data_IF_666217135471
#
_entry.id   IF_666217135471
#
_cell.length_a   1.000
_cell.length_b   1.000
_cell.length_c   1.000
_cell.angle_alpha   90.00
_cell.angle_beta   90.00
_cell.angle_gamma   90.00
#
_symmetry.space_group_name_H-M   'P 1'
#
loop_
_entity.id
_entity.type
_entity.pdbx_description
1 polymer ?
#
# COMPACT_ATOMS: atom_id res chain seq x y z
N UNK A 1 18.70 32.80 2.35
CA UNK A 1 19.60 32.87 1.24
C UNK A 1 18.72 32.72 0.19
N UNK A 2 18.08 33.28 -0.89
CA UNK A 2 17.05 32.59 -2.06
C UNK A 2 18.00 32.29 -3.13
N UNK A 3 18.10 31.10 -3.78
CA UNK A 3 18.38 31.44 -4.94
C UNK A 3 17.21 30.83 -6.17
N UNK A 4 16.78 32.07 -7.05
CA UNK A 4 16.10 31.96 -8.14
C UNK A 4 16.91 31.71 -9.31
N UNK A 5 16.17 30.20 -10.03
CA UNK A 5 16.77 29.82 -11.08
C UNK A 5 15.66 31.04 -12.27
N UNK A 6 16.16 31.98 -12.94
CA UNK A 6 15.06 32.08 -14.07
C UNK A 6 15.52 31.19 -15.76
N UNK A 7 14.68 30.37 -16.07
CA UNK A 7 14.48 29.65 -17.42
C UNK A 7 14.25 30.90 -18.40
N UNK A 8 15.12 31.04 -19.56
CA UNK A 8 15.19 31.10 -20.51
C UNK A 8 14.07 30.66 -21.79
N UNK A 9 13.06 30.95 -22.71
CA UNK A 9 12.77 30.32 -23.39
C UNK A 9 13.37 29.85 -25.18
N UNK A 10 13.48 28.94 -25.30
CA UNK A 10 14.76 28.53 -26.79
C UNK A 10 13.45 28.75 -27.56
N UNK A 11 13.83 29.96 -28.67
CA UNK A 11 13.46 30.55 -30.18
C UNK A 11 13.63 29.48 -31.01
N UNK A 12 12.35 29.14 -31.97
CA UNK A 12 12.35 28.45 -32.99
C UNK A 12 13.10 28.87 -34.42
N UNK A 13 13.40 27.62 -35.01
CA UNK A 13 14.03 28.00 -36.17
C UNK A 13 13.55 26.97 -37.30
N UNK A 14 12.56 27.25 -37.95
CA UNK A 14 11.94 26.48 -39.37
C UNK A 14 12.98 26.67 -40.10
N UNK A 15 13.64 25.36 -40.58
CA UNK A 15 14.11 24.88 -42.25
C UNK A 15 13.16 23.97 -43.09
N UNK A 16 12.85 24.54 -44.06
CA UNK A 16 12.12 24.13 -45.13
C UNK A 16 13.09 23.99 -46.36
N UNK A 17 13.03 22.78 -47.20
CA UNK A 17 13.72 22.77 -48.23
C UNK A 17 13.31 21.07 -48.95
N UNK A 18 12.91 21.27 -50.23
CA UNK A 18 12.36 20.69 -51.18
C UNK A 18 13.21 20.31 -51.99
N UNK A 19 13.05 18.86 -52.94
CA UNK A 19 13.02 18.46 -54.29
C UNK A 19 12.91 17.59 -54.19
N UNK A 20 11.80 17.40 -55.83
CA UNK A 20 11.26 16.28 -56.02
C UNK A 20 12.23 15.33 -57.09
N UNK A 21 12.44 14.16 -57.63
CA UNK A 21 12.78 13.36 -58.35
C UNK A 21 11.80 11.87 -58.02
N UNK A 22 11.14 11.15 -59.11
CA UNK A 22 10.07 9.89 -58.70
C UNK A 22 10.77 8.50 -60.13
N UNK A 23 10.89 8.03 -58.57
CA UNK A 23 10.42 6.24 -59.62
C UNK A 23 11.48 5.55 -61.11
N UNK A 24 11.81 4.33 -60.66
CA UNK A 24 10.44 2.97 -60.63
C UNK A 24 11.33 2.14 -59.79
N UNK A 25 10.24 1.11 -60.13
CA UNK A 25 9.66 -0.56 -58.95
C UNK A 25 10.69 -2.12 -59.37
N UNK A 26 10.83 -3.02 -58.72
CA UNK A 26 10.79 -4.20 -58.91
C UNK A 26 10.70 -4.89 -57.82
N UNK A 27 10.21 -6.14 -57.17
CA UNK A 27 10.30 -6.84 -56.11
C UNK A 27 10.91 -7.51 -55.58
N UNK A 28 10.95 -8.08 -54.45
CA UNK A 28 12.22 -9.44 -54.08
C UNK A 28 11.07 -9.37 -52.49
N UNK A 29 11.18 -10.91 -52.72
CA UNK A 29 10.19 -11.47 -52.00
C UNK A 29 10.05 -11.80 -50.59
N UNK A 30 9.06 -12.06 -50.25
CA UNK A 30 9.12 -12.27 -48.95
C UNK A 30 10.11 -13.18 -47.81
N UNK A 31 10.36 -12.87 -47.25
CA UNK A 31 10.55 -13.84 -45.56
C UNK A 31 9.61 -13.38 -44.50
N UNK A 32 8.52 -14.33 -44.22
CA UNK A 32 8.34 -13.91 -42.77
C UNK A 32 8.80 -14.87 -41.89
N UNK A 33 9.97 -13.47 -40.85
CA UNK A 33 10.04 -14.22 -40.05
C UNK A 33 9.10 -14.13 -38.80
N UNK A 34 9.03 -15.65 -38.05
CA UNK A 34 8.01 -15.97 -36.94
C UNK A 34 8.81 -14.79 -35.70
N UNK A 35 7.50 -14.73 -34.91
CA UNK A 35 8.02 -14.48 -33.52
C UNK A 35 8.94 -15.13 -32.68
N UNK A 36 9.96 -15.26 -32.58
CA UNK A 36 10.66 -16.37 -31.48
C UNK A 36 10.39 -15.80 -30.15
N UNK A 37 9.03 -16.71 -29.76
CA UNK A 37 8.22 -16.19 -28.43
C UNK A 37 9.45 -17.59 -27.30
N UNK A 38 10.29 -16.59 -27.10
CA UNK A 38 11.18 -17.18 -25.30
C UNK A 38 9.96 -16.72 -24.21
N UNK A 39 9.24 -18.51 -23.92
CA UNK A 39 9.21 -18.02 -22.87
C UNK A 39 9.53 -18.24 -21.37
N UNK A 40 10.44 -17.51 -20.72
CA UNK A 40 11.53 -17.01 -19.93
C UNK A 40 10.23 -17.64 -18.59
N UNK A 41 9.96 -18.83 -18.16
CA UNK A 41 9.37 -19.39 -16.57
C UNK A 41 10.45 -18.31 -15.89
N UNK A 42 10.20 -17.99 -14.87
CA UNK A 42 10.96 -16.98 -13.49
C UNK A 42 9.82 -17.56 -12.80
N UNK A 43 10.30 -19.23 -12.57
CA UNK A 43 9.20 -19.70 -11.03
C UNK A 43 10.63 -19.23 -10.06
N UNK A 44 10.71 -18.16 -9.61
CA UNK A 44 11.39 -17.94 -8.35
C UNK A 44 11.03 -18.62 -7.44
N UNK A 45 11.96 -19.57 -6.92
CA UNK A 45 11.30 -20.60 -5.40
C UNK A 45 11.96 -20.02 -4.27
N UNK A 46 10.92 -19.15 -3.86
CA UNK A 46 11.58 -18.66 -2.08
C UNK A 46 11.13 -19.48 -1.23
N UNK A 47 11.47 -20.81 -1.43
CA UNK A 47 11.84 -21.71 -0.24
C UNK A 47 13.15 -21.59 0.48
N UNK A 48 14.27 -21.28 -0.21
CA UNK A 48 15.64 -21.05 0.53
C UNK A 48 16.14 -19.61 0.77
N UNK A 49 16.24 -19.46 1.72
CA UNK A 49 17.08 -18.55 2.58
C UNK A 49 16.22 -18.11 4.10
N UNK A 50 15.93 -19.03 5.09
CA UNK A 50 16.12 -18.72 6.40
C UNK A 50 17.74 -18.90 7.48
N UNK A 51 18.39 -18.94 7.45
CA UNK A 51 19.65 -19.83 8.30
C UNK A 51 19.13 -18.76 9.76
N UNK A 52 18.13 -18.67 10.40
CA UNK A 52 17.84 -19.16 11.49
C UNK A 52 16.97 -20.15 11.59
N UNK A 53 17.01 -20.93 12.41
CA UNK A 53 15.94 -22.56 12.80
C UNK A 53 15.33 -21.77 13.78
N UNK A 54 13.94 -20.84 13.10
CA UNK A 54 13.01 -20.90 13.94
C UNK A 54 11.96 -21.47 13.39
N UNK A 55 10.59 -22.05 14.09
CA UNK A 55 9.91 -22.99 13.59
C UNK A 55 8.84 -22.50 12.77
N UNK A 56 8.84 -22.83 11.49
CA UNK A 56 8.56 -22.33 10.53
C UNK A 56 7.17 -22.48 10.28
N UNK A 57 6.48 -21.41 10.45
CA UNK A 57 4.95 -21.59 10.82
C UNK A 57 4.03 -22.10 8.99
N UNK A 58 3.44 -22.75 8.53
CA UNK A 58 3.16 -23.13 7.56
C UNK A 58 2.94 -21.67 6.43
N UNK A 59 3.36 -20.99 5.83
CA UNK A 59 2.82 -20.27 4.97
C UNK A 59 1.70 -20.42 3.43
N UNK A 60 0.86 -19.84 3.70
CA UNK A 60 0.03 -20.33 2.50
C UNK A 60 -0.51 -19.11 1.37
N UNK A 61 0.65 -18.61 0.90
CA UNK A 61 0.02 -17.70 -0.01
C UNK A 61 -0.79 -18.49 -1.24
N UNK A 62 -1.89 -17.50 -1.64
CA UNK A 62 -2.78 -17.66 -2.78
C UNK A 62 -3.30 -16.55 -3.15
N UNK A 63 -4.12 -16.70 -4.31
CA UNK A 63 -5.18 -15.55 -4.99
C UNK A 63 -6.52 -15.59 -4.83
N UNK A 64 -7.08 -14.67 -4.16
CA UNK A 64 -8.83 -14.61 -4.47
C UNK A 64 -9.10 -13.35 -6.03
N UNK A 65 -9.65 -13.97 -6.47
CA UNK A 65 -10.24 -13.18 -7.67
C UNK A 65 -11.11 -11.53 -7.11
N UNK A 66 -10.78 -10.07 -7.75
CA UNK A 66 -11.68 -9.62 -7.30
C UNK A 66 -12.24 -9.10 -8.98
N UNK A 67 -13.75 -9.32 -8.89
CA UNK A 67 -14.38 -8.52 -9.75
C UNK A 67 -14.89 -7.19 -9.98
N UNK A 68 -13.77 -6.06 -10.19
CA UNK A 68 -13.82 -4.88 -10.51
C UNK A 68 -14.93 -4.39 -12.08
N UNK A 69 -15.97 -3.93 -12.06
CA UNK A 69 -16.38 -3.39 -13.57
C UNK A 69 -16.31 -4.71 -14.43
N UNK A 70 -15.49 -4.54 -15.33
CA UNK A 70 -14.98 -5.60 -16.71
C UNK A 70 -13.58 -6.07 -16.43
N UNK A 71 -13.61 -5.91 -14.89
CA UNK A 71 -11.89 -6.59 -14.88
C UNK A 71 -12.10 -7.52 -13.69
N UNK A 72 -11.30 -8.77 -14.13
CA UNK A 72 -11.04 -10.20 -13.43
C UNK A 72 -9.90 -9.96 -13.09
N UNK A 73 -9.48 -9.41 -11.59
CA UNK A 73 -8.09 -8.82 -10.95
C UNK A 73 -8.02 -9.87 -9.93
N UNK A 74 -6.77 -10.53 -10.24
CA UNK A 74 -6.15 -11.64 -9.16
C UNK A 74 -5.32 -10.49 -8.13
N UNK A 75 -5.85 -10.97 -7.20
CA UNK A 75 -5.25 -10.40 -5.32
C UNK A 75 -4.96 -11.60 -4.84
N UNK A 76 -3.42 -10.96 -4.50
CA UNK A 76 -2.65 -12.05 -3.68
C UNK A 76 -2.52 -11.46 -2.43
N UNK A 77 -2.89 -13.19 -1.34
CA UNK A 77 -2.60 -13.00 0.12
C UNK A 77 -1.72 -13.80 0.51
N UNK A 78 -1.44 -13.58 1.47
CA UNK A 78 -0.84 -14.61 3.15
C UNK A 78 -1.56 -15.13 3.99
N UNK A 79 -1.91 -16.55 4.65
CA UNK A 79 -2.17 -16.89 5.57
C UNK A 79 -1.13 -17.20 6.15
N UNK A 80 -1.09 -16.72 7.97
CA UNK A 80 -0.25 -17.30 8.59
C UNK A 80 -1.83 -17.71 10.18
N UNK A 81 -1.38 -18.75 10.42
CA UNK A 81 -1.96 -19.90 11.38
C UNK A 81 -1.03 -20.32 12.66
N UNK A 82 -1.39 -20.64 13.63
CA UNK A 82 -0.98 -21.35 14.53
C UNK A 82 -1.20 -22.75 14.45
N UNK A 83 -0.59 -23.90 14.54
CA UNK A 83 -0.87 -25.37 14.76
C UNK A 83 -1.65 -25.48 16.08
N UNK A 84 -3.17 -24.98 15.96
CA UNK A 84 -3.87 -25.49 16.81
C UNK A 84 -5.46 -25.95 15.70
N UNK A 85 -5.86 -26.90 17.02
CA UNK A 85 -7.45 -27.30 16.80
C UNK A 85 -8.56 -27.15 16.80
N UNK A 86 -8.68 -25.85 17.58
CA UNK A 86 -9.82 -25.01 17.96
C UNK A 86 -10.16 -23.95 16.33
N UNK A 87 -11.33 -23.50 16.42
CA UNK A 87 -11.80 -22.37 14.62
C UNK A 87 -11.29 -21.74 15.31
N UNK A 88 -10.50 -21.22 14.08
CA UNK A 88 -9.54 -19.59 13.99
C UNK A 88 -10.72 -18.78 14.07
N UNK A 89 -9.90 -17.31 14.62
CA UNK A 89 -10.75 -16.44 14.21
C UNK A 89 -9.47 -15.07 13.53
N UNK A 90 -10.15 -14.57 12.83
CA UNK A 90 -9.35 -14.18 11.29
C UNK A 90 -9.35 -12.68 11.95
N UNK A 91 -7.95 -12.18 11.63
CA UNK A 91 -7.44 -10.56 11.09
C UNK A 91 -6.76 -10.68 9.92
N UNK A 92 -7.42 -9.50 9.61
CA UNK A 92 -7.17 -8.78 8.55
C UNK A 92 -6.13 -7.54 8.31
N UNK A 93 -4.75 -8.27 7.86
CA UNK A 93 -3.75 -7.02 7.63
C UNK A 93 -3.36 -6.53 6.30
N UNK A 94 -3.97 -5.11 6.40
CA UNK A 94 -3.74 -4.47 5.03
C UNK A 94 -2.32 -3.54 5.40
N UNK A 95 -1.17 -4.00 4.40
CA UNK A 95 -0.58 -3.01 3.73
C UNK A 95 -0.78 -1.91 3.48
N UNK A 96 0.58 -0.55 4.12
CA UNK A 96 0.14 0.41 3.55
C UNK A 96 -0.09 0.59 2.24
N UNK A 97 -0.46 2.39 1.72
CA UNK A 97 -0.45 2.57 0.45
C UNK A 97 0.71 3.46 0.19
N UNK A 98 1.66 2.90 -0.91
CA UNK A 98 2.79 3.40 -1.25
C UNK A 98 3.13 2.95 -2.74
N UNK A 99 4.24 3.54 -2.97
CA UNK A 99 4.57 3.11 -4.76
C UNK A 99 5.36 1.51 -4.59
N UNK A 100 5.61 1.07 -3.49
CA UNK A 100 6.57 -0.13 -3.29
C UNK A 100 5.85 -1.04 -1.95
N UNK A 101 4.60 -0.74 -1.75
CA UNK A 101 3.73 -1.51 -0.73
C UNK A 101 3.39 -3.20 -1.21
N UNK A 102 3.24 -3.68 0.29
CA UNK A 102 3.18 -5.18 -0.29
C UNK A 102 3.21 -5.93 1.30
N UNK A 103 2.67 -6.64 1.20
CA UNK A 103 2.07 -7.82 2.38
C UNK A 103 3.69 -8.35 3.01
N UNK A 104 5.02 -7.80 2.48
CA UNK A 104 5.59 -8.19 2.91
C UNK A 104 5.98 -6.94 4.41
N UNK A 105 5.43 -6.29 4.52
CA UNK A 105 5.37 -4.96 5.34
C UNK A 105 4.55 -5.80 6.58
N UNK A 106 3.85 -6.66 6.83
CA UNK A 106 3.19 -7.69 7.96
C UNK A 106 3.25 -8.78 8.24
N UNK A 107 4.92 -9.18 7.48
CA UNK A 107 5.03 -10.84 7.48
C UNK A 107 5.46 -11.29 8.78
N UNK A 108 6.55 -10.44 9.23
CA UNK A 108 6.70 -10.36 10.40
C UNK A 108 5.87 -10.55 11.92
N UNK A 109 5.29 -9.34 11.70
CA UNK A 109 4.15 -8.83 12.84
C UNK A 109 2.91 -9.93 12.57
N UNK A 110 2.31 -10.79 11.61
CA UNK A 110 1.72 -12.11 11.62
C UNK A 110 2.22 -13.23 11.64
N UNK A 111 3.34 -13.27 11.51
CA UNK A 111 3.74 -14.64 12.25
C UNK A 111 4.02 -14.96 13.92
N UNK A 112 5.15 -13.08 14.54
CA UNK A 112 4.50 -13.67 15.43
C UNK A 112 3.22 -13.33 16.60
N UNK A 113 2.68 -12.84 15.80
CA UNK A 113 1.02 -12.50 16.39
C UNK A 113 0.36 -14.02 16.65
N UNK A 114 0.49 -14.68 15.83
CA UNK A 114 -0.28 -15.88 15.76
C UNK A 114 0.77 -17.79 16.39
N UNK A 115 2.02 -16.89 17.12
CA UNK A 115 2.69 -17.47 18.06
C UNK A 115 2.59 -17.20 18.89
N UNK A 116 1.84 -16.12 19.50
CA UNK A 116 2.08 -15.42 20.89
C UNK A 116 1.18 -16.40 21.35
N UNK A 117 1.04 -16.81 22.76
CA UNK A 117 0.50 -17.15 24.25
C UNK A 117 -1.14 -16.61 23.88
N UNK A 118 -2.21 -17.05 23.48
CA UNK A 118 -3.04 -16.67 23.66
C UNK A 118 -4.59 -17.41 23.32
N UNK A 119 -5.65 -17.21 24.72
CA UNK A 119 -6.70 -17.73 24.53
C UNK A 119 -8.10 -17.96 23.13
N UNK A 120 -7.38 -17.08 22.28
CA UNK A 120 -7.72 -17.11 20.93
C UNK A 120 -7.07 -17.66 20.09
N UNK A 121 -7.31 -19.08 18.93
CA UNK A 121 -6.77 -19.47 18.26
C UNK A 121 -6.84 -18.04 16.59
N UNK A 122 -5.86 -17.29 16.83
CA UNK A 122 -5.68 -16.64 15.76
C UNK A 122 -5.02 -17.08 14.57
N UNK A 123 -5.91 -16.58 13.21
CA UNK A 123 -5.00 -16.51 12.07
C UNK A 123 -5.06 -15.18 10.91
N UNK A 124 -4.28 -14.78 10.93
CA UNK A 124 -3.54 -13.73 10.22
C UNK A 124 -3.86 -13.83 9.09
N UNK A 125 -4.59 -12.87 8.14
CA UNK A 125 -4.55 -12.83 6.60
C UNK A 125 -3.63 -11.75 6.64
N UNK A 126 -2.89 -11.72 5.21
CA UNK A 126 -2.63 -10.20 4.98
C UNK A 126 -2.65 -10.38 3.33
N UNK A 127 -3.48 -8.92 3.19
CA UNK A 127 -3.70 -8.60 1.51
C UNK A 127 -3.00 -7.71 0.50
N UNK A 128 -2.94 -8.34 -0.59
CA UNK A 128 -2.09 -6.92 -1.47
C UNK A 128 -3.00 -6.56 -2.65
N UNK A 129 -3.13 -4.90 -1.97
CA UNK A 129 -3.93 -4.38 -2.64
C UNK A 129 -4.00 -4.08 -4.07
N UNK A 130 -5.20 -4.05 -5.21
CA UNK A 130 -4.88 -4.52 -6.55
C UNK A 130 -4.31 -2.89 -7.34
N UNK A 131 -3.34 -3.42 -7.31
CA UNK A 131 -2.17 -2.43 -8.21
C UNK A 131 -1.12 -2.13 -7.35
N UNK A 132 -0.84 -3.12 -6.51
CA UNK A 132 0.63 -3.20 -5.54
C UNK A 132 0.82 -4.70 -5.28
N UNK A 133 1.87 -4.97 -4.51
CA UNK A 133 2.69 -5.92 -4.71
C UNK A 133 2.61 -6.88 -5.32
N UNK A 134 2.70 -8.04 -4.92
CA UNK A 134 2.40 -9.11 -5.81
C UNK A 134 0.55 -9.65 -6.80
N UNK A 135 -0.13 -8.40 -6.35
CA UNK A 135 -1.35 -8.39 -7.05
C UNK A 135 -2.07 -7.91 -8.74
N UNK A 136 -2.37 -8.22 -9.17
CA UNK A 136 -2.34 -7.95 -10.34
C UNK A 136 -3.07 -6.06 -10.64
N UNK A 137 -2.20 -5.31 -11.53
CA UNK A 137 -2.02 -4.17 -11.95
C UNK A 137 -2.71 -2.98 -13.23
N UNK A 138 -4.09 -3.62 -13.26
CA UNK A 138 -4.67 -3.12 -14.25
C UNK A 138 -4.93 -1.55 -14.69
N UNK A 139 -4.56 -1.03 -15.63
CA UNK A 139 -4.66 0.22 -16.26
C UNK A 139 -6.45 0.50 -15.39
N UNK A 140 -6.45 1.40 -14.56
CA UNK A 140 -7.72 1.92 -14.45
C UNK A 140 -7.32 3.00 -13.30
N UNK A 141 -8.56 4.16 -13.48
CA UNK A 141 -9.01 5.12 -12.68
C UNK A 141 -8.99 5.17 -10.97
N UNK A 142 -7.92 4.54 -10.07
CA UNK A 142 -7.59 4.40 -8.69
C UNK A 142 -7.75 5.76 -8.16
N UNK A 143 -8.58 5.63 -7.43
CA UNK A 143 -8.73 6.52 -6.09
C UNK A 143 -9.25 6.10 -4.91
N UNK A 144 -9.60 6.77 -4.00
CA UNK A 144 -10.42 6.31 -2.27
C UNK A 144 -11.41 5.20 -2.59
N UNK A 145 -12.53 5.73 -2.95
CA UNK A 145 -13.48 5.01 -3.14
C UNK A 145 -13.29 3.56 -3.90
N UNK A 146 -12.10 3.48 -4.97
CA UNK A 146 -12.31 2.32 -5.54
C UNK A 146 -11.17 1.38 -4.83
N UNK A 147 -10.55 1.96 -3.83
CA UNK A 147 -9.63 1.52 -2.79
C UNK A 147 -10.60 0.61 -1.54
N UNK A 148 -11.46 1.87 -1.08
CA UNK A 148 -12.73 1.27 -0.18
C UNK A 148 -13.27 0.05 -0.32
N UNK A 149 -14.08 0.29 -2.09
CA UNK A 149 -14.84 -0.78 -3.03
C UNK A 149 -14.32 -1.77 -2.46
N UNK A 150 -12.49 -2.14 -2.81
CA UNK A 150 -12.48 -3.16 -2.78
C UNK A 150 -12.06 -3.88 -1.24
N UNK A 151 -11.87 -2.83 -0.69
CA UNK A 151 -11.58 -3.39 0.66
C UNK A 151 -13.19 -4.34 1.57
N UNK A 152 -14.12 -3.16 1.05
CA UNK A 152 -15.82 -3.66 1.53
C UNK A 152 -15.87 -5.17 0.36
N UNK A 153 -15.26 -5.12 -0.84
CA UNK A 153 -15.85 -6.25 -1.00
C UNK A 153 -14.89 -7.66 -0.90
N UNK A 154 -13.66 -7.35 -0.08
CA UNK A 154 -12.76 -8.53 0.22
C UNK A 154 -13.54 -9.01 1.24
N UNK A 155 -13.70 -8.13 2.75
CA UNK A 155 -14.09 -8.38 3.67
C UNK A 155 -15.42 -8.98 3.62
N UNK A 156 -16.38 -8.58 2.83
CA UNK A 156 -17.56 -9.14 2.39
C UNK A 156 -18.22 -10.14 1.52
N UNK A 157 -16.77 -10.92 1.06
CA UNK A 157 -16.96 -11.85 -0.15
C UNK A 157 -17.20 -13.17 0.14
N UNK A 158 -18.32 -13.93 -0.16
CA UNK A 158 -18.34 -15.33 0.64
C UNK A 158 -17.64 -16.21 0.17
N UNK A 159 -16.55 -16.14 -0.60
CA UNK A 159 -15.60 -16.80 -1.02
C UNK A 159 -14.19 -15.84 -1.14
N UNK A 160 -14.48 -15.03 -0.06
CA UNK A 160 -13.03 -13.77 0.00
C UNK A 160 -12.37 -14.89 1.32
N UNK A 161 -10.98 -14.19 1.18
CA UNK A 161 -9.71 -14.93 1.93
C UNK A 161 -10.02 -15.02 3.28
N UNK A 162 -10.80 -13.92 3.69
CA UNK A 162 -11.40 -13.65 5.58
C UNK A 162 -12.67 -14.05 5.49
N UNK A 163 -13.76 -14.93 4.73
CA UNK A 163 -14.89 -15.21 4.87
C UNK A 163 -15.75 -16.31 6.02
N UNK A 164 -14.49 -16.59 6.45
CA UNK A 164 -14.72 -17.30 8.00
C UNK A 164 -14.93 -16.56 8.64
N UNK A 165 -15.22 -15.65 9.25
CA UNK A 165 -15.06 -14.78 10.57
C UNK A 165 -16.13 -13.36 9.95
N UNK A 166 -16.96 -13.66 9.71
CA UNK A 166 -18.10 -12.68 9.42
C UNK A 166 -18.41 -11.58 10.62
N UNK A 167 -18.23 -11.95 11.91
CA UNK A 167 -19.04 -11.32 12.95
C UNK A 167 -17.90 -11.09 13.56
N UNK A 168 -16.72 -11.93 13.47
CA UNK A 168 -15.39 -11.79 14.38
C UNK A 168 -14.13 -11.38 13.87
N UNK A 169 -14.05 -10.42 12.65
CA UNK A 169 -12.88 -9.75 12.01
C UNK A 169 -12.14 -8.82 12.95
N UNK A 170 -11.08 -8.99 13.28
CA UNK A 170 -10.03 -7.48 13.58
C UNK A 170 -9.76 -7.54 12.14
N UNK A 171 -9.23 -5.63 12.10
CA UNK A 171 -8.94 -5.37 11.26
C UNK A 171 -7.50 -4.27 11.36
N UNK A 172 -6.50 -4.90 11.07
CA UNK A 172 -4.91 -3.84 10.85
C UNK A 172 -4.78 -3.31 9.91
N UNK A 173 -4.68 -1.87 9.73
CA UNK A 173 -4.52 -1.69 8.33
C UNK A 173 -3.23 -0.14 8.96
N UNK A 174 -2.06 0.24 7.56
CA UNK A 174 -0.84 0.64 7.56
C UNK A 174 -1.25 1.83 7.11
N UNK A 175 -0.82 3.14 7.63
CA UNK A 175 -1.09 4.53 7.10
C UNK A 175 -2.35 4.82 6.31
N UNK A 176 -2.69 4.67 4.53
CA UNK A 176 -4.02 5.24 4.49
C UNK A 176 -4.78 4.00 3.98
N UNK A 177 -4.34 2.51 4.79
CA UNK A 177 -4.87 1.56 4.69
C UNK A 177 -6.31 1.62 6.20
N UNK A 178 -5.45 2.39 7.12
CA UNK A 178 -6.02 2.52 8.28
C UNK A 178 -7.23 3.27 7.82
N UNK A 179 -7.06 4.45 7.65
CA UNK A 179 -7.92 5.23 7.00
C UNK A 179 -9.43 5.24 6.07
N UNK A 180 -8.25 4.29 5.09
CA UNK A 180 -9.75 3.65 4.33
C UNK A 180 -11.00 2.97 5.43
N UNK A 181 -10.26 1.90 6.19
CA UNK A 181 -10.87 1.03 7.06
C UNK A 181 -11.86 1.40 7.97
N UNK A 182 -11.27 2.49 8.76
CA UNK A 182 -11.98 3.32 9.20
C UNK A 182 -13.11 4.29 9.17
N UNK A 183 -12.91 4.79 7.76
CA UNK A 183 -14.13 5.49 6.78
C UNK A 183 -15.20 4.45 6.19
N UNK A 184 -14.41 3.42 5.76
CA UNK A 184 -15.49 2.14 5.29
C UNK A 184 -16.49 1.30 6.80
N UNK A 185 -15.88 1.76 7.94
CA UNK A 185 -16.28 1.00 9.01
C UNK A 185 -17.21 2.20 9.39
N UNK A 186 -16.91 3.18 9.54
CA UNK A 186 -18.00 4.69 9.70
C UNK A 186 -18.93 4.64 8.66
N UNK A 187 -18.87 4.37 7.83
CA UNK A 187 -20.08 4.24 6.96
C UNK A 187 -21.08 3.28 6.44
N UNK A 188 -20.58 2.33 7.93
CA UNK A 188 -21.31 0.62 8.15
C UNK A 188 -21.49 -0.11 6.51
N UNK A 189 -20.18 -0.15 6.38
CA UNK A 189 -20.00 -0.92 4.65
C UNK A 189 -19.06 -2.05 5.04
N UNK A 190 -18.64 -2.03 6.39
CA UNK A 190 -17.75 -3.32 6.97
C UNK A 190 -18.12 -3.05 8.62
N UNK A 191 -18.28 -3.76 9.64
CA UNK A 191 -18.13 -4.11 10.83
C UNK A 191 -17.14 -4.78 11.46
N UNK A 192 -15.95 -4.42 11.53
CA UNK A 192 -14.85 -5.68 12.16
C UNK A 192 -15.25 -5.11 13.90
N UNK A 193 -14.63 -6.32 14.12
CA UNK A 193 -14.99 -6.00 15.79
C UNK A 193 -13.69 -5.17 16.46
N UNK A 194 -12.66 -4.82 16.42
CA UNK A 194 -12.04 -3.48 16.29
C UNK A 194 -11.05 -3.32 14.81
N UNK A 195 -10.46 -2.29 15.27
CA UNK A 195 -9.03 -1.91 14.37
C UNK A 195 -8.04 -1.52 15.06
N UNK A 196 -6.89 -1.46 13.90
CA UNK A 196 -5.72 -1.30 14.68
C UNK A 196 -5.50 -0.25 14.06
N UNK A 197 -5.41 1.12 13.70
CA UNK A 197 -4.55 1.82 13.12
C UNK A 197 -2.94 2.37 13.15
N UNK A 198 -2.10 1.35 12.24
CA UNK A 198 -0.48 2.12 12.35
C UNK A 198 0.00 2.85 11.65
N UNK A 199 0.37 3.69 12.36
CA UNK A 199 0.73 4.89 11.80
C UNK A 199 0.05 5.63 10.31
N UNK A 200 -1.09 6.20 11.18
CA UNK A 200 -2.29 6.19 9.82
C UNK A 200 -2.09 7.75 9.43
N UNK A 201 -2.20 7.71 8.23
CA UNK A 201 -1.94 8.41 7.56
C UNK A 201 -3.06 8.38 6.36
N UNK A 202 -3.43 10.13 5.82
CA UNK A 202 -4.59 9.84 5.17
C UNK A 202 -4.70 11.24 3.86
N UNK A 203 -3.04 11.63 3.92
CA UNK A 203 -2.84 13.00 2.86
C UNK A 203 -1.59 11.94 1.85
N UNK A 204 -1.83 12.27 0.62
CA UNK A 204 -0.42 11.49 -0.38
C UNK A 204 0.74 12.88 -0.38
N UNK A 205 1.65 12.52 -0.94
CA UNK A 205 2.83 12.85 -0.36
C UNK A 205 3.10 14.41 -1.36
N UNK A 206 1.86 15.10 -2.14
CA UNK A 206 1.91 15.98 -2.73
C UNK A 206 0.84 16.94 -2.29
N UNK A 207 -0.51 16.96 -1.90
CA UNK A 207 -0.82 16.90 -0.88
C UNK A 207 -0.68 17.74 0.54
N UNK A 208 0.65 16.83 1.08
CA UNK A 208 0.60 17.15 2.23
C UNK A 208 1.94 18.04 2.57
N UNK A 209 2.62 18.35 1.40
CA UNK A 209 3.56 19.39 1.87
C UNK A 209 3.45 20.21 0.59
N UNK A 210 2.33 20.07 -0.44
CA UNK A 210 1.67 21.48 -1.25
C UNK A 210 0.85 21.68 -1.18
N UNK A 211 -0.26 21.49 -0.17
CA UNK A 211 -1.84 22.11 -0.19
C UNK A 211 -2.93 21.49 -0.94
N UNK A 212 -3.76 21.85 -1.33
CA UNK A 212 -4.72 21.27 -1.69
C UNK A 212 -5.75 22.82 -2.57
N UNK A 213 -4.82 23.92 -2.99
CA UNK A 213 -5.26 25.00 -3.51
C UNK A 213 -6.12 24.56 -4.99
N UNK A 214 -7.05 25.14 -5.75
CA UNK A 214 -7.34 24.81 -7.27
C UNK A 214 -5.94 24.90 -7.89
N UNK A 215 -5.27 25.60 -7.63
CA UNK A 215 -4.48 25.75 -8.78
C UNK A 215 -2.93 24.30 -8.63
N UNK A 216 -3.07 23.80 -7.11
CA UNK A 216 -1.92 22.61 -7.00
C UNK A 216 -3.11 21.77 -7.49
N UNK A 217 -4.27 21.19 -7.28
CA UNK A 217 -5.40 20.03 -7.17
C UNK A 217 -5.18 20.01 -9.31
N UNK A 218 -4.90 21.52 -10.22
CA UNK A 218 -5.01 20.98 -11.68
C UNK A 218 -3.40 20.67 -11.76
N UNK A 219 -2.39 20.35 -11.13
CA UNK A 219 -1.18 20.63 -11.29
C UNK A 219 -1.13 19.34 -10.85
N UNK A 220 -1.63 18.44 -10.14
CA UNK A 220 -2.03 17.19 -9.92
C UNK A 220 -2.58 16.49 -10.72
N UNK A 221 -3.48 16.64 -11.48
CA UNK A 221 -4.21 16.30 -12.61
C UNK A 221 -3.12 16.05 -13.82
N UNK A 222 -2.72 17.15 -14.34
CA UNK A 222 -1.40 16.95 -14.91
C UNK A 222 -0.14 16.07 -15.36
N UNK A 223 0.11 16.28 -13.45
CA UNK A 223 1.43 14.90 -13.45
C UNK A 223 0.99 14.02 -13.57
N UNK A 224 -0.08 13.33 -12.83
CA UNK A 224 -1.33 12.45 -12.83
C UNK A 224 -0.90 11.65 -14.32
N UNK A 225 -2.05 12.40 -15.12
CA UNK A 225 -2.06 12.30 -16.71
C UNK A 225 -0.95 11.78 -17.28
N UNK A 226 0.58 12.39 -16.97
CA UNK A 226 1.40 12.47 -17.79
C UNK A 226 2.25 11.00 -17.21
N UNK A 227 2.32 10.88 -15.85
CA UNK A 227 2.52 9.57 -15.45
C UNK A 227 1.50 8.18 -15.80
N UNK A 228 0.39 8.23 -16.00
CA UNK A 228 -0.34 7.52 -17.04
C UNK A 228 -0.35 6.87 -18.75
N UNK A 229 0.25 8.41 -19.03
CA UNK A 229 0.59 8.15 -20.58
C UNK A 229 1.28 7.56 -20.59
N UNK A 230 0.95 6.53 -22.03
CA UNK A 230 2.54 5.68 -22.64
C UNK A 230 3.31 6.15 -23.02
N UNK A 231 4.63 5.66 -22.64
CA UNK A 231 6.18 5.58 -22.98
C UNK A 231 6.53 6.57 -22.35
N UNK A 232 5.80 7.81 -22.75
CA UNK A 232 6.42 9.04 -21.51
C UNK A 232 5.89 9.10 -20.24
N UNK A 233 5.57 8.20 -19.73
CA UNK A 233 4.31 8.21 -18.10
C UNK A 233 5.53 6.84 -17.81
N UNK A 234 5.60 6.23 -18.59
CA UNK A 234 6.79 5.09 -18.16
C UNK A 234 7.95 5.50 -17.96
N UNK A 235 8.51 6.12 -19.13
CA UNK A 235 9.87 7.18 -18.31
C UNK A 235 10.17 7.79 -17.61
N UNK A 236 9.16 9.00 -17.50
CA UNK A 236 9.01 9.27 -16.30
C UNK A 236 8.79 8.61 -14.98
N UNK A 237 7.82 7.77 -14.59
CA UNK A 237 7.87 6.69 -13.39
C UNK A 237 9.78 6.24 -13.51
N UNK A 238 10.02 5.65 -14.50
CA UNK A 238 11.63 5.15 -14.40
C UNK A 238 12.50 6.13 -13.60
N UNK A 239 12.35 7.20 -13.80
CA UNK A 239 13.03 8.84 -13.59
C UNK A 239 12.84 8.91 -12.69
N UNK A 240 11.58 9.16 -11.39
CA UNK A 240 11.37 9.67 -10.46
C UNK A 240 10.89 8.77 -9.19
N UNK A 241 10.52 7.61 -9.49
CA UNK A 241 9.71 6.35 -9.35
C UNK A 241 10.61 5.11 -8.89
N UNK A 242 11.21 4.61 -10.39
CA UNK A 242 11.82 2.91 -10.55
C UNK A 242 13.26 3.03 -10.73
N UNK A 243 14.07 3.88 -9.48
CA UNK A 243 15.35 4.03 -8.98
C UNK A 243 15.63 3.50 -7.46
N UNK A 244 16.31 2.62 -7.45
CA UNK A 244 17.28 1.91 -6.18
C UNK A 244 17.77 2.88 -5.62
N UNK A 245 18.37 4.29 -5.74
CA UNK A 245 18.69 5.15 -4.68
C UNK A 245 17.61 5.90 -4.57
N UNK A 246 16.59 6.43 -5.13
CA UNK A 246 15.73 7.23 -4.99
C UNK A 246 14.62 6.42 -3.61
N UNK A 247 14.25 4.90 -3.94
CA UNK A 247 13.77 4.48 -2.74
C UNK A 247 13.94 4.29 -1.73
N UNK A 248 16.08 4.16 -1.68
CA UNK A 248 17.15 3.84 -0.79
C UNK A 248 17.04 5.36 -0.08
N UNK A 249 16.90 6.74 -0.55
CA UNK A 249 16.80 8.35 -0.23
C UNK A 249 15.41 8.09 0.71
N UNK A 250 14.43 7.78 0.21
CA UNK A 250 12.99 7.70 0.82
C UNK A 250 13.20 6.51 1.89
N UNK A 251 13.58 5.42 2.22
CA UNK A 251 13.33 4.81 3.44
C UNK A 251 14.28 5.57 4.54
N UNK A 252 15.63 5.91 4.16
CA UNK A 252 16.35 6.28 4.90
C UNK A 252 16.05 7.46 5.63
N UNK A 253 14.61 8.34 4.96
CA UNK A 253 14.79 9.44 5.73
C UNK A 253 13.50 9.85 6.07
N UNK A 254 12.48 9.31 5.55
CA UNK A 254 11.00 9.58 6.68
C UNK A 254 10.42 7.61 6.73
N UNK A 255 10.77 7.01 5.56
CA UNK A 255 10.19 5.47 5.58
C UNK A 255 10.59 5.22 7.23
N UNK A 256 11.69 4.71 7.49
CA UNK A 256 12.32 4.31 8.99
C UNK A 256 12.70 5.07 9.20
N UNK A 257 12.73 4.81 10.97
CA UNK A 257 13.06 5.88 11.91
C UNK A 257 15.20 5.80 11.81
N UNK A 258 15.43 4.48 11.76
CA UNK A 258 16.61 4.14 11.73
C UNK A 258 17.38 4.12 9.89
N UNK A 259 18.29 4.78 9.35
CA UNK A 259 18.58 4.56 8.36
C UNK A 259 19.38 3.16 8.04
N UNK A 260 20.17 2.66 9.03
CA UNK A 260 20.77 1.56 9.29
C UNK A 260 19.84 -0.18 8.77
N UNK A 261 18.56 0.07 9.46
CA UNK A 261 17.45 -1.06 8.79
C UNK A 261 17.03 -0.89 7.76
N UNK A 262 17.74 0.05 6.47
CA UNK A 262 17.45 -0.14 5.52
C UNK A 262 18.68 -0.62 4.45
N UNK A 263 18.24 -1.98 4.38
CA UNK A 263 19.12 -2.83 3.76
C UNK A 263 19.36 -3.50 2.39
N UNK A 264 19.79 -4.16 1.75
CA UNK A 264 20.50 -3.96 0.16
C UNK A 264 18.83 -5.02 -0.56
N UNK A 265 18.55 -6.24 0.66
CA UNK A 265 17.79 -6.89 0.22
C UNK A 265 16.14 -6.05 0.58
N UNK A 266 15.96 -5.19 1.54
CA UNK A 266 14.92 -4.66 1.56
C UNK A 266 14.62 -3.63 -0.18
N UNK A 267 15.62 -2.84 -0.61
CA UNK A 267 15.98 -2.11 -1.49
C UNK A 267 15.57 -3.21 -3.06
N UNK A 268 16.32 -3.95 -2.98
CA UNK A 268 16.26 -5.06 -4.60
C UNK A 268 14.73 -5.39 -4.09
N UNK A 269 13.69 -5.79 -2.84
CA UNK A 269 12.44 -6.66 -3.29
C UNK A 269 11.54 -5.18 -3.67
N UNK A 270 11.69 -3.79 -3.53
CA UNK A 270 11.06 -2.95 -3.11
C UNK A 270 11.23 -2.01 -5.04
N UNK A 271 12.48 -2.62 -5.35
CA UNK A 271 12.64 -1.85 -6.56
C UNK A 271 12.46 -2.98 -7.51
N UNK A 272 12.03 -4.63 -7.73
CA UNK A 272 11.32 -5.42 -8.34
C UNK A 272 10.00 -4.79 -8.27
N UNK A 273 9.14 -4.38 -7.44
CA UNK A 273 7.99 -4.31 -6.86
C UNK A 273 7.80 -2.97 -8.40
N UNK A 274 8.53 -2.04 -8.43
CA UNK A 274 8.44 -0.77 -9.18
C UNK A 274 8.78 -1.59 -10.72
N UNK A 275 9.11 -2.46 -11.20
CA UNK A 275 9.35 -2.99 -12.60
C UNK A 275 8.34 -3.79 -13.41
N UNK A 276 7.18 -4.18 -12.25
CA UNK A 276 6.23 -5.17 -12.91
C UNK A 276 5.18 -4.06 -13.69
N UNK A 277 4.27 -5.00 -14.88
CA UNK A 277 3.69 -4.11 -15.54
C UNK A 277 2.66 -3.89 -14.93
N UNK A 278 2.45 -2.18 -15.34
CA UNK A 278 1.38 -1.40 -14.77
C UNK A 278 1.81 -0.79 -13.22
N UNK A 279 2.97 -1.28 -12.60
CA UNK A 279 3.53 -0.74 -11.10
C UNK A 279 3.24 1.10 -10.97
N UNK A 280 3.07 1.93 -12.60
CA UNK A 280 2.55 2.84 -12.22
C UNK A 280 1.62 3.59 -12.00
N UNK A 281 0.67 3.10 -11.89
CA UNK A 281 -1.04 3.64 -11.78
C UNK A 281 -1.25 3.80 -10.40
N UNK A 282 -1.08 3.12 -9.27
CA UNK A 282 -1.43 3.52 -8.37
C UNK A 282 -0.44 4.20 -8.18
N UNK A 283 0.69 4.38 -7.59
CA UNK A 283 1.73 5.33 -7.61
C UNK A 283 1.05 6.67 -8.03
N UNK A 284 1.05 7.27 -8.93
CA UNK A 284 0.46 7.94 -9.84
C UNK A 284 -0.64 8.91 -9.28
N UNK A 285 -1.89 7.87 -8.30
CA UNK A 285 -2.85 8.01 -7.74
C UNK A 285 -2.42 8.67 -6.51
N UNK A 286 -1.61 7.82 -5.85
CA UNK A 286 -1.44 8.12 -4.48
C UNK A 286 -0.35 9.52 -4.32
N UNK A 287 0.38 9.72 -5.35
CA UNK A 287 1.62 10.55 -5.04
C UNK A 287 0.41 12.37 -5.18
N UNK A 288 -0.70 11.91 -6.23
CA UNK A 288 -1.45 13.34 -6.32
C UNK A 288 -2.55 13.24 -6.05
N UNK A 289 -2.99 12.52 -4.93
CA UNK A 289 -3.89 12.74 -3.10
C UNK A 289 -5.33 11.94 -4.04
N UNK A 290 -5.53 11.31 -4.92
CA UNK A 290 -6.84 10.69 -5.15
C UNK A 290 -6.94 9.36 -4.69
N UNK A 291 -5.79 9.08 -3.50
CA UNK A 291 -6.18 8.04 -2.75
C UNK A 291 -6.56 8.18 -1.23
N UNK A 292 -6.61 9.54 -1.22
CA UNK A 292 -6.81 10.03 0.08
C UNK A 292 -8.14 10.17 0.30
N UNK A 293 -8.65 9.75 1.53
CA UNK A 293 -10.12 9.50 1.78
C UNK A 293 -10.85 10.83 2.03
N UNK A 294 -9.73 11.59 2.26
CA UNK A 294 -10.52 12.89 3.41
C UNK A 294 -9.89 13.98 2.60
N UNK A 295 -10.05 15.46 2.72
CA UNK A 295 -9.45 16.49 2.66
C UNK A 295 -8.95 17.82 3.24
N UNK A 296 -9.19 17.03 4.63
CA UNK A 296 -8.95 18.19 5.63
C UNK A 296 -7.95 17.21 7.17
N UNK A 297 -7.57 17.58 7.98
CA UNK A 297 -7.21 16.99 9.31
C UNK A 297 -8.73 17.06 10.18
N UNK A 298 -9.93 17.98 10.00
CA UNK A 298 -11.05 18.32 10.38
C UNK A 298 -11.83 16.71 10.53
N UNK A 299 -11.93 16.56 8.85
CA UNK A 299 -12.34 15.33 8.29
C UNK A 299 -12.13 14.02 8.26
N UNK A 300 -10.72 13.98 9.02
CA UNK A 300 -9.32 12.61 9.03
C UNK A 300 -9.82 12.41 11.02
N UNK A 301 -10.03 13.59 11.86
CA UNK A 301 -10.67 13.30 13.20
C UNK A 301 -11.75 13.03 13.25
N UNK A 302 -12.73 13.38 12.05
CA UNK A 302 -14.23 13.41 12.46
C UNK A 302 -14.42 11.86 11.96
N UNK A 303 -13.59 11.02 11.15
CA UNK A 303 -14.13 9.60 11.06
C UNK A 303 -13.67 8.90 11.78
N UNK A 304 -12.91 8.97 12.52
CA UNK A 304 -12.76 8.23 13.90
C UNK A 304 -13.93 8.60 14.94
N UNK A 305 -14.07 9.95 15.40
CA UNK A 305 -15.25 10.77 15.71
C UNK A 305 -16.61 9.40 15.59
N UNK A 306 -16.76 9.32 14.27
CA UNK A 306 -18.18 8.43 13.88
C UNK A 306 -18.30 6.87 14.46
N UNK A 307 -17.08 6.66 14.93
CA UNK A 307 -16.73 4.85 15.56
C UNK A 307 -16.67 4.76 16.69
N UNK A 308 -17.18 5.81 17.52
CA UNK A 308 -17.51 6.22 19.15
C UNK A 308 -18.12 5.51 19.86
N UNK A 309 -17.70 4.47 20.91
CA UNK A 309 -18.95 3.54 21.91
C UNK A 309 -19.37 2.43 20.64
N UNK A 310 -18.79 2.41 19.26
CA UNK A 310 -19.20 1.17 18.45
C UNK A 310 -18.29 0.09 18.07
N UNK A 311 -16.80 0.49 18.48
CA UNK A 311 -16.10 -0.25 18.09
C UNK A 311 -14.66 0.04 18.84
N UNK A 312 -13.35 -1.03 19.61
CA UNK A 312 -12.51 -0.61 19.88
C UNK A 312 -11.22 -0.43 18.90
N UNK A 313 -10.89 0.81 19.20
CA UNK A 313 -9.65 1.19 17.71
C UNK A 313 -8.38 1.93 18.75
N UNK A 314 -7.43 1.56 18.29
CA UNK A 314 -6.32 1.41 18.74
C UNK A 314 -5.85 1.92 17.70
N UNK A 315 -5.26 3.45 17.89
CA UNK A 315 -4.07 4.22 16.78
C UNK A 315 -2.60 4.34 17.51
N UNK A 316 -1.59 3.48 16.83
CA UNK A 316 -0.25 3.63 16.98
C UNK A 316 0.76 5.23 16.01
N UNK A 317 0.79 5.68 17.16
CA UNK A 317 1.80 6.59 16.39
C UNK A 317 3.45 6.64 16.91
N UNK A 318 4.22 6.82 16.11
CA UNK A 318 5.52 6.55 15.83
C UNK A 318 6.18 7.53 16.51
N UNK A 319 7.29 8.04 16.84
CA UNK A 319 8.83 8.71 17.72
C UNK A 319 9.45 9.88 16.30
N UNK A 320 9.63 8.59 15.26
CA UNK A 320 10.61 9.72 14.17
C UNK A 320 9.67 9.96 12.99
N UNK A 321 8.06 9.98 13.15
CA UNK A 321 7.59 9.93 11.85
C UNK A 321 7.94 11.51 11.15
N UNK A 322 7.78 12.10 10.04
CA UNK A 322 7.68 13.06 9.36
C UNK A 322 7.14 14.31 9.57
N UNK A 323 7.49 15.41 10.04
CA UNK A 323 6.82 16.41 10.92
C UNK A 323 5.03 16.36 10.64
N UNK A 324 5.02 16.21 9.36
CA UNK A 324 3.46 16.88 8.99
C UNK A 324 2.82 15.57 8.97
N UNK A 325 3.20 14.27 8.71
CA UNK A 325 2.66 13.08 9.11
C UNK A 325 2.37 12.60 10.04
N UNK A 326 3.44 13.52 11.15
CA UNK A 326 3.04 13.10 12.75
C UNK A 326 2.07 13.94 13.19
N UNK A 327 2.05 15.21 12.74
CA UNK A 327 1.01 16.32 12.92
C UNK A 327 -0.46 15.97 12.82
N UNK A 328 -0.09 14.92 11.55
CA UNK A 328 -1.81 14.25 11.22
C UNK A 328 -2.51 13.02 12.66
N UNK A 329 -1.31 12.35 12.91
CA UNK A 329 -1.16 11.10 14.17
C UNK A 329 -1.50 11.70 15.26
N UNK A 330 -0.71 12.54 15.73
CA UNK A 330 -0.90 13.34 17.11
C UNK A 330 -2.45 14.04 16.99
N UNK A 331 -3.28 14.42 15.85
CA UNK A 331 -4.26 14.63 15.67
C UNK A 331 -5.65 13.64 16.81
N UNK A 332 -5.39 12.46 16.84
CA UNK A 332 -5.93 11.51 16.91
C UNK A 332 -5.63 11.16 18.62
N UNK A 333 -4.56 11.87 18.90
CA UNK A 333 -4.20 11.67 20.68
C UNK A 333 -5.54 12.07 21.66
N UNK A 334 -6.64 11.49 22.22
CA UNK A 334 -7.55 11.83 22.85
C UNK A 334 -8.99 12.55 21.75
N UNK A 335 -8.45 11.64 20.96
CA UNK A 335 -9.85 12.29 19.94
C UNK A 335 -10.94 10.79 20.31
N UNK A 336 -12.25 11.47 19.81
CA UNK A 336 -13.87 10.82 19.69
C UNK A 336 -13.33 9.64 19.10
N UNK A 337 -13.73 8.38 19.86
CA UNK A 337 -13.70 6.71 18.70
C UNK A 337 -11.98 6.39 18.51
N UNK A 338 -11.25 7.01 19.47
CA UNK A 338 -9.70 6.34 19.48
C UNK A 338 -10.56 5.62 20.83
N UNK A 339 -9.76 4.26 21.04
CA UNK A 339 -9.98 3.60 22.59
C UNK A 339 -9.04 3.88 23.41
N UNK A 340 -7.61 3.73 22.14
CA UNK A 340 -6.32 3.58 22.79
C UNK A 340 -5.37 4.71 21.80
N UNK A 341 -4.39 5.59 22.01
CA UNK A 341 -3.64 5.85 21.77
C UNK A 341 -1.77 5.66 22.40
N UNK A 342 -1.04 4.98 21.21
CA UNK A 342 0.56 4.77 22.09
C UNK A 342 1.37 5.57 20.74
N UNK A 343 2.60 4.99 21.40
CA UNK A 343 3.76 6.43 20.24
C UNK A 343 4.66 5.00 20.39
N UNK A 344 5.36 4.38 19.49
CA UNK A 344 5.84 3.24 19.35
C UNK A 344 7.34 3.53 18.78
N UNK A 345 8.66 3.23 18.54
CA UNK A 345 9.69 3.90 18.06
C UNK A 345 9.32 3.10 16.14
N UNK A 346 10.05 4.02 15.51
CA UNK A 346 9.36 3.42 13.92
C UNK A 346 9.19 5.36 13.56
N UNK A 347 8.81 5.31 11.68
CA UNK A 347 8.59 6.37 11.20
C UNK A 347 7.15 5.93 10.50
N UNK A 348 6.81 5.93 9.20
CA UNK A 348 6.03 5.37 8.61
C UNK A 348 5.74 4.25 8.39
N UNK A 349 6.58 3.21 8.77
CA UNK A 349 6.64 1.38 8.21
C UNK A 349 6.83 1.26 10.16
N UNK A 350 6.80 1.19 10.65
CA UNK A 350 6.97 1.00 12.07
C UNK A 350 6.78 -0.51 12.29
N UNK A 351 5.32 -1.21 11.35
CA UNK A 351 5.30 -2.70 11.42
C UNK A 351 6.28 -3.41 10.46
N UNK A 352 7.41 -2.99 9.88
CA UNK A 352 8.07 -4.02 8.62
C UNK A 352 9.23 -3.48 9.20
N UNK A 353 9.80 -2.19 9.86
CA UNK A 353 10.93 -1.57 10.68
C UNK A 353 11.09 -2.45 12.05
N UNK A 354 10.14 -2.19 12.85
CA UNK A 354 9.89 -2.33 14.41
C UNK A 354 8.84 -3.72 14.62
N UNK A 355 8.96 -4.84 13.85
CA UNK A 355 7.92 -6.03 13.78
C UNK A 355 7.83 -6.39 15.31
N UNK A 356 8.54 -6.82 15.93
CA UNK A 356 8.56 -7.12 17.84
C UNK A 356 7.43 -6.31 18.34
N UNK A 357 7.50 -4.97 18.58
CA UNK A 357 7.46 -4.17 19.41
C UNK A 357 5.87 -3.58 18.55
N UNK A 358 5.39 -3.56 17.59
CA UNK A 358 4.11 -3.79 16.74
C UNK A 358 3.32 -4.63 17.19
N UNK A 359 4.25 -6.21 17.12
CA UNK A 359 3.45 -7.36 17.38
C UNK A 359 2.87 -7.50 18.69
N UNK A 360 3.55 -7.13 19.52
CA UNK A 360 3.63 -7.15 21.30
C UNK A 360 2.18 -5.79 21.56
N UNK A 361 2.22 -4.72 20.72
CA UNK A 361 1.35 -3.93 21.26
C UNK A 361 0.05 -4.08 20.40
N UNK A 362 -0.11 -4.67 19.77
CA UNK A 362 -1.48 -5.54 18.84
C UNK A 362 -2.09 -6.88 19.83
N UNK A 363 -0.53 -7.14 19.75
CA UNK A 363 -1.44 -8.83 20.76
C UNK A 363 -1.88 -8.18 22.38
N UNK A 364 -1.47 -6.84 22.48
CA UNK A 364 -1.74 -6.40 24.12
C UNK A 364 -3.27 -5.64 23.46
N UNK A 365 -3.51 -5.06 22.37
CA UNK A 365 -5.00 -4.55 22.06
C UNK A 365 -5.96 -6.07 21.91
N UNK A 366 -5.29 -6.65 21.10
CA UNK A 366 -6.23 -8.12 21.45
C UNK A 366 -6.46 -8.80 22.59
N UNK A 367 -6.03 -9.31 23.40
CA UNK A 367 -5.87 -9.84 24.52
C UNK A 367 -7.20 -8.87 25.75
N UNK A 368 -7.02 -7.69 25.36
CA UNK A 368 -7.63 -6.40 26.28
C UNK A 368 -8.94 -6.42 25.57
N UNK A 369 -9.39 -6.72 24.60
CA UNK A 369 -10.59 -6.23 23.84
C UNK A 369 -11.46 -7.58 23.62
N UNK A 370 -10.75 -8.79 23.52
CA UNK A 370 -11.29 -10.04 22.75
C UNK A 370 -11.00 -11.05 23.72
N UNK A 371 -9.92 -11.05 24.44
CA UNK A 371 -9.75 -12.41 25.41
C UNK A 371 -9.91 -11.86 26.84
N UNK A 372 -10.40 -10.95 27.43
CA UNK A 372 -11.16 -10.57 28.69
C UNK A 372 -12.73 -11.25 28.47
N UNK A 373 -13.28 -12.33 29.01
CA UNK A 373 -14.42 -13.13 29.54
C UNK A 373 -14.39 -12.52 30.88
N UNK A 374 -15.44 -11.85 30.91
CA UNK A 374 -16.09 -11.45 32.43
C UNK A 374 -16.28 -12.88 32.98
#
# INVERSE_FOLDING_TARGET
MAFSAKLHPFSSTSLISSSKSRRPLSPHNAFFLKPLTIRASTTLDYSKYSSEATRSTPLKASNWQWKFKDNLINIYYEEHESQSADPPKDILMIPTISDVSTVEEWRIVARELVQKDSKINWRATIVDWPGLGFSDRPKMDYNADVMEKFLVDLINAPDGPVSSSKDDLVVFGGGHAAALTIRAANRGLVKPRGIAAVAPTWAGPLPIVFGRDSSMESRYGFLRGTLRAPAVGWMMYNILVSNEKAIESQYKSHVYANPDNVTPEIIESRYALTKRDGARYVPAAFLTGLLDPVKSREEFVELFSGLDEKMAVLVVSTEKSPKRSKAEMEALRGAKGVSKFVELPGALLPQEEYPTVVAEELHQFLKENFEVTD
#
